data_IF_509565588765
#
_entry.id   IF_509565588765
#
_cell.length_a   1.000
_cell.length_b   1.000
_cell.length_c   1.000
_cell.angle_alpha   90.00
_cell.angle_beta   90.00
_cell.angle_gamma   90.00
#
_symmetry.space_group_name_H-M   'P 1'
#
loop_
_entity.id
_entity.type
_entity.pdbx_description
1 polymer ?
#
# COMPACT_ATOMS: atom_id res chain seq x y z
N UNK A 1 -18.77 19.67 4.56
CA UNK A 1 -18.21 18.73 4.72
C UNK A 1 -17.46 18.10 3.71
N UNK A 2 -16.43 17.40 4.44
CA UNK A 2 -15.43 16.47 3.57
C UNK A 2 -15.61 15.16 3.60
N UNK A 3 -15.50 14.23 2.19
CA UNK A 3 -15.69 13.26 2.37
C UNK A 3 -14.59 12.73 1.94
N UNK A 4 -14.33 11.35 2.37
CA UNK A 4 -13.26 10.09 2.42
C UNK A 4 -13.09 9.32 1.61
N UNK A 5 -12.69 9.19 0.73
CA UNK A 5 -12.19 8.75 -0.35
C UNK A 5 -11.36 7.65 -0.40
N UNK A 6 -11.63 6.40 -0.32
CA UNK A 6 -10.58 5.51 -0.01
C UNK A 6 -10.61 4.47 -1.74
N UNK A 7 -9.43 4.32 -2.51
CA UNK A 7 -9.21 3.85 -3.35
C UNK A 7 -9.01 2.07 -3.10
N UNK A 8 -10.33 1.40 -3.48
CA UNK A 8 -10.29 -0.05 -3.35
C UNK A 8 -10.11 -0.52 -4.37
N UNK A 9 -8.37 -1.56 -4.63
CA UNK A 9 -8.31 -2.23 -6.10
C UNK A 9 -8.52 -3.30 -5.77
N UNK A 10 -9.00 -4.24 -6.20
CA UNK A 10 -9.40 -5.16 -5.67
C UNK A 10 -10.07 -6.16 -7.11
N UNK A 11 -9.01 -6.56 -7.63
CA UNK A 11 -9.08 -7.46 -9.16
C UNK A 11 -8.47 -8.90 -9.05
N UNK A 12 -8.74 -9.68 -10.02
CA UNK A 12 -7.93 -10.91 -10.21
C UNK A 12 -6.35 -10.61 -10.46
N UNK A 13 -5.56 -11.60 -10.51
CA UNK A 13 -4.42 -12.22 -10.47
C UNK A 13 -4.32 -11.34 -12.20
N UNK A 14 -3.27 -10.54 -12.97
CA UNK A 14 -3.41 -10.35 -13.91
C UNK A 14 -4.11 -8.90 -14.26
N UNK A 15 -5.19 -8.57 -13.72
CA UNK A 15 -6.01 -7.62 -14.09
C UNK A 15 -5.17 -5.81 -13.97
N UNK A 16 -3.62 -5.96 -13.83
CA UNK A 16 -3.31 -4.57 -14.35
C UNK A 16 -3.60 -4.37 -12.62
N UNK A 17 -3.66 -4.46 -11.93
CA UNK A 17 -4.31 -3.24 -9.94
C UNK A 17 -3.08 -2.90 -9.91
N UNK A 18 -1.82 -3.72 -10.14
CA UNK A 18 -0.38 -3.00 -9.45
C UNK A 18 0.05 -1.59 -10.58
N UNK A 19 -0.51 -1.71 -11.30
CA UNK A 19 -0.64 -0.27 -12.57
C UNK A 19 -1.01 1.14 -12.29
N UNK A 20 -2.48 0.42 -11.91
CA UNK A 20 -4.00 1.49 -11.85
C UNK A 20 -3.37 2.21 -10.25
N UNK A 21 -2.27 1.23 -9.46
CA UNK A 21 -1.96 1.75 -8.39
C UNK A 21 -0.92 2.79 -7.89
N UNK A 22 0.11 2.40 -9.41
CA UNK A 22 1.14 3.13 -9.61
C UNK A 22 0.84 4.58 -10.20
N UNK A 23 -0.44 4.73 -10.68
CA UNK A 23 -0.77 5.93 -11.63
C UNK A 23 -1.62 6.64 -10.43
N UNK A 24 -2.30 6.34 -9.84
CA UNK A 24 -3.22 6.67 -8.21
C UNK A 24 -1.95 7.52 -7.90
N UNK A 25 -0.94 6.98 -7.38
CA UNK A 25 -0.05 7.31 -6.55
C UNK A 25 0.87 8.55 -7.19
N UNK A 26 1.18 8.05 -8.17
CA UNK A 26 2.01 9.19 -9.30
C UNK A 26 1.15 10.55 -9.28
N UNK A 27 0.43 10.01 -9.77
CA UNK A 27 -0.89 11.37 -9.60
C UNK A 27 -0.59 12.35 -8.73
N UNK A 28 -1.38 11.35 -7.59
CA UNK A 28 -1.77 12.27 -6.23
C UNK A 28 -0.43 12.76 -5.68
N UNK A 29 1.00 12.14 -5.84
CA UNK A 29 1.94 12.53 -4.95
C UNK A 29 1.95 11.56 -3.33
N UNK A 30 1.08 10.51 -3.43
CA UNK A 30 1.32 9.73 -2.61
C UNK A 30 2.07 8.57 -2.38
N UNK A 31 3.10 8.32 -1.29
CA UNK A 31 3.87 7.33 -1.54
C UNK A 31 3.14 5.81 -1.26
N UNK A 32 3.68 4.97 -1.48
CA UNK A 32 3.27 3.17 -1.31
C UNK A 32 4.02 2.45 -0.54
N UNK A 33 3.51 2.22 0.08
CA UNK A 33 3.79 1.29 0.96
C UNK A 33 4.13 -0.52 0.53
N UNK A 34 4.89 -1.10 0.91
CA UNK A 34 4.91 -2.13 -0.10
C UNK A 34 6.17 -3.00 0.27
N UNK A 35 6.18 -4.01 0.27
CA UNK A 35 7.14 -5.25 0.79
C UNK A 35 8.45 -4.91 0.63
N UNK A 36 8.54 -4.76 -1.16
CA UNK A 36 10.07 -4.49 -1.34
C UNK A 36 9.98 -3.41 -1.93
N UNK A 37 10.35 -1.99 -1.90
CA UNK A 37 10.53 -0.72 -2.64
C UNK A 37 11.58 -1.27 -4.02
N UNK A 38 12.35 -1.22 -4.14
CA UNK A 38 13.49 -1.53 -4.74
C UNK A 38 12.65 -2.38 -5.93
N UNK A 39 11.91 -3.84 -5.87
CA UNK A 39 11.12 -4.40 -6.77
C UNK A 39 9.99 -3.39 -7.73
N UNK A 40 9.30 -3.29 -6.78
CA UNK A 40 8.15 -1.94 -7.09
C UNK A 40 8.60 -0.76 -8.05
N UNK A 41 10.07 -0.33 -7.68
CA UNK A 41 10.35 0.81 -8.60
C UNK A 41 10.92 0.55 -9.98
N UNK A 42 11.79 -0.43 -9.82
CA UNK A 42 11.90 -1.11 -11.40
C UNK A 42 10.49 -2.14 -12.06
N UNK A 43 9.19 -2.67 -11.49
CA UNK A 43 8.31 -2.96 -11.88
C UNK A 43 7.39 -1.43 -12.35
N UNK A 44 7.58 -0.35 -12.02
CA UNK A 44 6.94 0.82 -11.87
C UNK A 44 7.59 1.64 -13.42
N UNK A 45 8.88 1.86 -13.25
CA UNK A 45 9.94 1.70 -14.10
C UNK A 45 9.50 1.33 -15.89
N UNK A 46 9.39 -0.35 -15.76
CA UNK A 46 9.00 -1.16 -17.04
C UNK A 46 7.76 -0.68 -17.20
N UNK A 47 6.71 -0.02 -16.34
CA UNK A 47 5.50 0.65 -17.25
C UNK A 47 5.86 2.16 -17.51
N UNK A 48 7.40 2.45 -17.78
CA UNK A 48 7.28 3.93 -17.92
C UNK A 48 6.90 5.01 -16.91
N UNK A 49 6.82 4.47 -15.40
CA UNK A 49 6.40 5.40 -14.77
C UNK A 49 7.64 5.36 -13.55
N UNK A 50 7.66 6.70 -13.28
CA UNK A 50 9.03 7.29 -11.97
C UNK A 50 8.56 8.14 -11.76
N UNK A 51 9.36 8.29 -9.95
CA UNK A 51 8.79 9.39 -9.00
C UNK A 51 8.26 9.17 -8.09
N UNK A 52 7.39 7.85 -8.40
CA UNK A 52 6.69 7.17 -6.98
C UNK A 52 8.02 6.89 -6.00
N UNK A 53 7.24 7.58 -4.49
CA UNK A 53 8.06 6.96 -3.40
C UNK A 53 7.61 5.85 -3.01
N UNK A 54 8.44 5.07 -2.56
CA UNK A 54 8.10 3.37 -1.97
C UNK A 54 8.59 3.41 -0.69
N UNK A 55 7.74 3.15 0.04
CA UNK A 55 7.86 2.67 1.60
C UNK A 55 7.58 1.05 1.77
N UNK A 56 9.08 0.51 2.30
CA UNK A 56 8.84 -1.06 3.04
C UNK A 56 7.76 -1.31 4.23
N UNK A 57 7.18 -2.19 4.28
CA UNK A 57 6.43 -2.42 5.58
C UNK A 57 7.31 -1.94 6.62
N UNK A 58 8.31 -2.51 6.46
CA UNK A 58 9.53 -2.17 8.03
C UNK A 58 9.34 -0.68 8.32
N UNK A 59 9.77 0.16 7.16
CA UNK A 59 9.78 1.23 7.43
C UNK A 59 8.25 1.91 8.06
N UNK A 60 7.61 1.63 7.41
CA UNK A 60 5.73 1.88 7.70
C UNK A 60 5.59 1.89 9.22
N UNK A 61 5.81 0.89 9.85
CA UNK A 61 5.75 0.86 11.22
C UNK A 61 6.57 1.00 11.65
N UNK A 62 7.83 1.71 11.77
CA UNK A 62 8.93 1.80 12.61
C UNK A 62 9.12 3.41 12.45
N UNK A 63 8.66 4.08 11.47
CA UNK A 63 8.86 5.40 11.38
C UNK A 63 8.25 6.42 12.27
N UNK A 64 6.80 5.66 12.88
CA UNK A 64 6.72 6.60 14.08
C UNK A 64 6.24 8.15 13.75
N UNK A 65 5.41 8.28 13.25
CA UNK A 65 4.96 9.77 12.96
C UNK A 65 4.75 10.76 14.36
N UNK A 66 5.64 11.81 14.22
CA UNK A 66 5.36 12.32 15.80
C UNK A 66 4.23 13.39 15.33
N UNK A 67 4.21 13.49 13.90
CA UNK A 67 3.06 15.14 13.94
C UNK A 67 1.58 14.87 14.05
N UNK A 68 1.12 15.62 14.45
CA UNK A 68 -0.55 15.31 14.44
C UNK A 68 -0.94 15.23 13.31
N UNK A 69 -0.71 15.73 12.27
CA UNK A 69 -1.17 15.17 11.02
C UNK A 69 -0.78 14.29 10.48
N UNK A 70 -1.61 12.79 9.89
CA UNK A 70 -1.93 11.65 9.20
C UNK A 70 -1.05 11.67 8.31
N UNK A 71 -0.29 10.89 8.02
CA UNK A 71 0.37 11.33 6.15
C UNK A 71 -0.96 10.40 5.63
N UNK A 72 -0.67 10.88 4.23
CA UNK A 72 -1.84 9.86 3.64
C UNK A 72 -0.59 8.54 2.96
N UNK A 73 -1.17 7.67 2.28
CA UNK A 73 -0.21 6.37 1.76
C UNK A 73 -1.43 5.43 0.81
N UNK A 74 -0.47 4.80 -0.11
CA UNK A 74 -1.34 3.86 -0.25
C UNK A 74 -0.77 2.45 0.07
N UNK A 75 -1.63 1.14 -0.02
CA UNK A 75 -0.78 0.06 0.46
C UNK A 75 -0.87 -1.02 -1.04
N UNK A 76 0.44 -1.51 -1.49
CA UNK A 76 0.09 -2.85 -2.08
C UNK A 76 -0.07 -3.81 -1.06
N UNK A 77 -1.25 -4.56 -1.38
CA UNK A 77 -1.37 -5.92 -0.65
C UNK A 77 -1.66 -5.68 0.62
N UNK A 78 -2.83 -4.77 1.05
CA UNK A 78 -3.46 -4.73 2.74
C UNK A 78 -3.19 -6.06 3.26
N UNK A 79 -3.91 -7.14 2.82
CA UNK A 79 -3.75 -8.17 3.30
C UNK A 79 -2.76 -8.95 3.99
N UNK A 80 -1.32 -8.76 3.02
CA UNK A 80 -0.18 -8.96 3.61
C UNK A 80 0.72 -7.96 4.69
N UNK A 81 0.49 -6.43 4.42
CA UNK A 81 0.99 -5.62 5.35
C UNK A 81 0.73 -5.68 6.40
N UNK A 82 -1.21 -6.19 7.03
CA UNK A 82 -1.95 -6.71 8.45
C UNK A 82 -0.93 -7.90 8.63
N UNK A 83 -0.61 -8.56 8.18
CA UNK A 83 -0.08 -10.57 8.51
C UNK A 83 1.15 -9.59 8.70
N UNK A 84 1.78 -8.82 8.29
CA UNK A 84 3.38 -8.82 8.88
C UNK A 84 3.49 -7.71 9.71
N UNK A 85 2.64 -7.14 10.26
CA UNK A 85 2.30 -6.31 11.31
C UNK A 85 2.14 -7.19 12.82
N UNK A 86 1.12 -7.98 12.28
CA UNK A 86 1.24 -8.99 13.40
C UNK A 86 2.07 -9.83 13.82
N UNK A 87 2.69 -10.41 12.82
CA UNK A 87 4.17 -11.43 13.24
C UNK A 87 4.77 -10.43 14.04
N UNK A 88 4.86 -8.95 13.29
CA UNK A 88 6.20 -8.58 14.16
C UNK A 88 5.42 -8.32 15.77
N UNK A 89 4.52 -8.37 15.87
CA UNK A 89 4.30 -8.43 17.13
C UNK A 89 3.81 -9.51 17.92
N UNK A 90 4.58 -11.03 17.51
CA UNK A 90 4.40 -12.03 18.19
C UNK A 90 2.74 -12.75 18.08
N UNK A 91 2.02 -12.05 16.89
CA UNK A 91 0.80 -13.10 16.82
C UNK A 91 1.05 -13.67 15.69
N UNK A 92 0.29 -14.90 15.59
CA UNK A 92 0.14 -15.63 14.55
C UNK A 92 -1.51 -15.78 13.75
N UNK A 93 -1.48 -14.92 12.45
CA UNK A 93 -2.55 -14.90 12.18
C UNK A 93 -3.38 -16.57 11.52
N UNK A 94 -4.48 -16.55 11.95
CA UNK A 94 -5.27 -18.15 11.60
C UNK A 94 -6.07 -17.55 10.64
N UNK A 95 -7.08 -16.12 10.93
CA UNK A 95 -8.01 -15.96 9.75
C UNK A 95 -8.20 -14.74 9.82
N UNK A 96 -9.34 -14.47 8.74
CA UNK A 96 -9.64 -13.11 8.87
C UNK A 96 -10.89 -12.98 7.96
N UNK A 97 -11.45 -11.82 7.70
CA UNK A 97 -12.71 -11.70 6.80
C UNK A 97 -12.30 -10.59 6.54
N UNK A 98 -13.26 -10.51 5.10
CA UNK A 98 -12.92 -9.70 3.98
C UNK A 98 -14.66 -8.65 4.08
N UNK A 99 -14.72 -7.62 4.47
CA UNK A 99 -15.97 -7.19 3.94
C UNK A 99 -16.22 -7.52 2.00
N UNK A 100 -17.47 -7.42 1.61
CA UNK A 100 -17.43 -7.58 0.50
C UNK A 100 -18.41 -6.29 0.36
N UNK A 101 -18.02 -5.42 -0.45
CA UNK A 101 -18.65 -3.91 -0.95
C UNK A 101 -19.79 -4.46 -1.80
N UNK A 102 -20.96 -4.36 -1.78
CA UNK A 102 -21.59 -4.02 -3.10
C UNK A 102 -22.32 -3.04 -3.52
#
# INVERSE_FOLDING_TARGET
KEKIVMYRIIDGRGTGKTSRLFLLAKEAGIPIICQCPQDMRERAYSYGITGIDFISYQEAITAGDKSDTAKEVFVDNIEQFSYYILMKNHFKLKGFTVSNED
#
